data_IF_172427002668
#
_entry.id   IF_172427002668
#
_cell.length_a   1.000
_cell.length_b   1.000
_cell.length_c   1.000
_cell.angle_alpha   90.00
_cell.angle_beta   90.00
_cell.angle_gamma   90.00
#
_symmetry.space_group_name_H-M   'P 1'
#
loop_
_entity.id
_entity.type
_entity.pdbx_description
1 polymer ?
#
# COMPACT_ATOMS: atom_id res chain seq x y z
N UNK A 1 44.66 53.37 35.26
CA UNK A 1 43.26 52.86 35.69
C UNK A 1 42.46 51.52 35.46
N UNK A 2 43.13 51.11 34.14
CA UNK A 2 42.70 49.92 33.56
C UNK A 2 43.16 48.32 34.00
N UNK A 3 44.49 48.12 34.33
CA UNK A 3 44.90 47.03 34.82
C UNK A 3 44.67 46.61 36.40
N UNK A 4 43.57 47.62 37.13
CA UNK A 4 43.18 47.05 38.51
C UNK A 4 41.74 46.32 38.18
N UNK A 5 41.03 46.62 36.91
CA UNK A 5 39.46 46.25 36.58
C UNK A 5 39.65 45.24 35.79
N UNK A 6 40.79 44.70 35.46
CA UNK A 6 41.08 43.85 34.89
C UNK A 6 41.23 42.57 35.92
N UNK A 7 42.03 42.92 36.69
CA UNK A 7 42.33 41.66 38.06
C UNK A 7 41.18 41.20 38.83
N UNK A 8 39.88 42.04 39.02
CA UNK A 8 39.37 42.10 39.77
C UNK A 8 37.91 40.82 38.59
N UNK A 9 37.75 41.12 37.48
CA UNK A 9 37.30 40.98 36.88
C UNK A 9 37.39 39.18 36.74
N UNK A 10 38.83 38.86 36.40
CA UNK A 10 39.40 37.69 36.51
C UNK A 10 39.20 37.03 37.81
N UNK A 11 39.23 37.34 38.82
CA UNK A 11 39.54 37.07 40.00
C UNK A 11 37.65 36.41 40.62
N UNK A 12 36.93 37.51 39.76
CA UNK A 12 35.57 36.77 40.03
C UNK A 12 34.86 35.55 39.25
N UNK A 13 35.65 35.65 38.13
CA UNK A 13 35.30 34.36 37.30
C UNK A 13 36.05 33.30 37.35
N UNK A 14 36.79 33.29 38.24
CA UNK A 14 37.89 31.63 38.63
C UNK A 14 37.06 31.69 39.96
N UNK A 15 36.31 32.74 41.17
CA UNK A 15 35.50 32.04 42.15
C UNK A 15 34.58 31.54 41.64
N UNK A 16 33.42 32.07 40.59
CA UNK A 16 32.26 31.87 39.91
C UNK A 16 32.92 30.29 39.26
N UNK A 17 33.83 29.81 38.99
CA UNK A 17 34.17 28.59 38.19
C UNK A 17 34.38 27.57 38.80
N UNK A 18 34.91 28.11 40.28
CA UNK A 18 35.07 26.98 41.27
C UNK A 18 33.94 26.63 41.94
N UNK A 19 33.16 27.55 42.18
CA UNK A 19 31.78 27.22 42.56
C UNK A 19 30.44 26.85 42.27
N UNK A 20 30.57 26.89 40.92
CA UNK A 20 29.48 26.37 39.98
C UNK A 20 29.64 25.96 38.82
N UNK A 21 31.51 25.44 38.68
CA UNK A 21 31.75 24.95 37.64
C UNK A 21 31.43 23.48 37.10
N UNK A 22 31.35 22.64 37.98
CA UNK A 22 31.42 21.13 38.22
C UNK A 22 29.72 20.93 37.61
N UNK A 23 28.51 21.24 38.18
CA UNK A 23 27.26 21.34 37.76
C UNK A 23 26.98 21.95 36.69
N UNK A 24 27.86 22.90 36.23
CA UNK A 24 27.45 23.78 34.65
C UNK A 24 28.43 22.36 33.92
N UNK A 25 29.43 22.08 33.74
CA UNK A 25 29.80 20.82 33.10
C UNK A 25 29.12 19.98 33.27
N UNK A 26 28.71 18.99 34.48
CA UNK A 26 27.80 18.09 34.46
C UNK A 26 26.65 18.36 33.19
N UNK A 27 26.15 19.89 33.51
CA UNK A 27 24.52 20.16 32.86
C UNK A 27 24.82 20.01 31.32
N UNK A 28 26.52 20.57 30.62
CA UNK A 28 26.77 20.22 29.08
C UNK A 28 27.29 18.95 28.86
N UNK A 29 27.55 18.19 29.69
CA UNK A 29 27.86 16.57 29.20
C UNK A 29 26.18 16.13 28.77
N UNK A 30 25.35 16.62 30.11
CA UNK A 30 23.83 16.06 29.79
C UNK A 30 23.31 16.54 28.47
N UNK A 31 23.26 17.58 28.00
CA UNK A 31 22.24 18.41 27.18
C UNK A 31 23.56 17.67 25.51
N UNK A 32 24.48 17.64 25.80
CA UNK A 32 25.21 16.93 24.58
C UNK A 32 24.78 15.29 24.63
N UNK A 33 24.60 14.70 25.19
CA UNK A 33 24.18 13.22 25.80
C UNK A 33 22.92 13.20 24.87
N UNK A 34 21.62 14.25 25.60
CA UNK A 34 20.65 14.27 24.90
C UNK A 34 20.54 14.64 23.18
N UNK A 35 21.13 15.26 22.98
CA UNK A 35 20.94 15.78 21.57
C UNK A 35 21.70 14.62 20.62
N UNK A 36 22.99 13.76 20.88
CA UNK A 36 23.37 12.67 20.29
C UNK A 36 22.20 11.85 20.43
N UNK A 37 21.77 11.39 21.26
CA UNK A 37 20.87 10.15 21.38
C UNK A 37 19.88 10.88 20.29
N UNK A 38 18.97 11.75 20.70
CA UNK A 38 17.98 12.39 19.59
C UNK A 38 18.66 12.45 18.08
N UNK A 39 20.11 12.81 17.60
CA UNK A 39 20.41 12.60 16.28
C UNK A 39 20.50 11.86 15.90
N UNK A 40 20.98 10.39 16.59
CA UNK A 40 21.12 9.19 16.33
C UNK A 40 20.32 8.48 15.89
N UNK A 41 18.89 8.55 16.92
CA UNK A 41 17.42 8.24 16.19
C UNK A 41 16.98 8.55 15.23
N UNK A 42 16.82 10.06 14.85
CA UNK A 42 16.51 10.83 13.87
C UNK A 42 17.24 10.88 12.66
N UNK A 43 18.73 10.20 12.78
CA UNK A 43 19.42 9.64 11.30
C UNK A 43 19.38 8.29 11.02
N UNK A 44 19.02 7.47 11.89
CA UNK A 44 18.25 6.23 11.86
C UNK A 44 17.03 6.25 10.88
N UNK A 45 16.27 7.25 11.51
CA UNK A 45 14.58 7.15 10.56
C UNK A 45 14.72 7.66 9.67
N UNK A 46 15.65 8.90 9.18
CA UNK A 46 15.97 9.23 7.82
C UNK A 46 16.56 8.09 6.71
N UNK A 47 17.55 7.51 7.19
CA UNK A 47 18.30 6.11 6.42
C UNK A 47 17.52 5.24 6.20
N UNK A 48 16.46 4.78 7.45
CA UNK A 48 15.36 3.93 6.59
C UNK A 48 14.46 4.19 5.43
N UNK A 49 13.74 5.52 5.98
CA UNK A 49 13.06 6.47 4.18
C UNK A 49 13.66 6.45 3.20
N UNK A 50 15.07 6.80 3.40
CA UNK A 50 15.57 6.99 2.13
C UNK A 50 15.93 5.25 1.15
N UNK A 51 16.39 4.48 2.01
CA UNK A 51 16.31 2.24 2.04
C UNK A 51 15.08 2.35 1.23
N UNK A 52 14.12 2.51 2.34
CA UNK A 52 12.52 2.54 1.56
C UNK A 52 11.85 2.71 0.29
N UNK A 53 12.29 4.48 -0.02
CA UNK A 53 12.50 5.01 -1.38
C UNK A 53 13.10 4.65 -2.47
N UNK A 54 14.47 4.22 -1.82
CA UNK A 54 15.55 3.10 -2.69
C UNK A 54 14.56 1.74 -3.61
N UNK A 55 14.15 1.44 -2.31
CA UNK A 55 13.70 -0.05 -2.80
C UNK A 55 12.61 0.15 -3.85
N UNK A 56 11.49 1.07 -3.00
CA UNK A 56 10.27 1.67 -4.00
C UNK A 56 10.69 1.63 -5.55
N UNK A 57 11.80 2.43 -5.92
CA UNK A 57 12.27 3.12 -7.19
C UNK A 57 12.58 1.96 -7.99
N UNK A 58 13.10 0.80 -7.00
CA UNK A 58 13.90 -0.83 -7.81
C UNK A 58 12.57 -1.63 -8.43
N UNK A 59 11.49 -1.21 -7.47
CA UNK A 59 10.29 -2.17 -7.80
C UNK A 59 9.58 -1.16 -8.63
N UNK A 60 9.01 0.20 -8.50
CA UNK A 60 8.78 0.57 -10.63
C UNK A 60 9.14 0.23 -11.14
N UNK A 61 10.80 0.05 -11.56
CA UNK A 61 11.68 -0.39 -12.70
C UNK A 61 11.70 -1.98 -12.83
N UNK A 62 10.88 -2.86 -12.05
CA UNK A 62 11.24 -4.28 -11.93
C UNK A 62 9.48 -3.93 -12.46
N UNK A 63 8.68 -3.17 -12.40
CA UNK A 63 7.00 -2.89 -12.81
C UNK A 63 7.21 -2.63 -14.16
N UNK A 64 8.06 -1.93 -15.00
CA UNK A 64 8.43 -1.16 -16.28
C UNK A 64 8.58 -2.09 -17.39
N UNK A 65 9.53 -3.41 -16.59
CA UNK A 65 9.86 -4.54 -17.49
C UNK A 65 8.67 -5.25 -18.06
N UNK A 66 8.70 -5.83 -19.16
CA UNK A 66 7.98 -7.42 -19.25
C UNK A 66 8.29 -8.25 -18.65
N UNK A 67 7.37 -9.15 -18.26
CA UNK A 67 7.34 -10.03 -16.80
C UNK A 67 8.17 -11.29 -17.16
N UNK A 68 8.73 -11.99 -18.60
CA UNK A 68 9.70 -12.78 -18.61
C UNK A 68 11.13 -11.85 -18.52
N UNK A 69 11.23 -10.50 -18.47
CA UNK A 69 12.61 -10.40 -18.01
C UNK A 69 12.82 -9.43 -16.89
N UNK A 70 11.86 -10.08 -15.86
CA UNK A 70 11.90 -9.76 -14.32
C UNK A 70 12.62 -10.88 -13.47
N UNK A 71 13.61 -10.30 -12.46
CA UNK A 71 14.32 -11.38 -12.02
C UNK A 71 13.33 -11.44 -10.70
N UNK A 72 12.79 -12.64 -10.69
CA UNK A 72 11.45 -13.23 -9.31
C UNK A 72 12.20 -12.75 -7.96
N UNK A 73 13.53 -13.62 -7.72
CA UNK A 73 14.44 -13.56 -6.92
C UNK A 73 14.39 -11.56 -6.33
N UNK A 74 14.88 -10.44 -7.22
CA UNK A 74 14.86 -9.54 -6.88
C UNK A 74 13.77 -9.22 -6.16
N UNK A 75 12.82 -9.55 -7.13
CA UNK A 75 10.74 -8.42 -7.12
C UNK A 75 10.79 -9.33 -5.88
N UNK A 76 11.06 -10.77 -4.53
CA UNK A 76 10.45 -11.15 -3.63
C UNK A 76 11.30 -10.24 -2.47
N UNK A 77 12.73 -10.62 -2.83
CA UNK A 77 14.04 -9.66 -1.80
C UNK A 77 13.83 -8.32 -1.53
N UNK A 78 12.56 -7.37 -2.76
CA UNK A 78 12.47 -5.74 -2.43
C UNK A 78 11.34 -5.63 -1.53
N UNK A 79 10.19 -6.82 -1.92
CA UNK A 79 9.01 -6.80 -1.62
C UNK A 79 9.14 -7.27 -0.05
N UNK A 80 9.91 -7.90 0.60
CA UNK A 80 10.28 -8.21 1.65
C UNK A 80 10.80 -7.16 2.38
N UNK A 81 12.05 -6.41 1.60
CA UNK A 81 12.49 -5.42 2.82
C UNK A 81 11.50 -4.37 2.45
N UNK A 82 10.44 -4.29 1.61
CA UNK A 82 9.53 -3.14 1.78
C UNK A 82 8.19 -3.54 3.05
N UNK A 83 8.16 -4.72 3.19
CA UNK A 83 7.31 -5.81 3.98
C UNK A 83 7.78 -5.59 5.71
N UNK A 84 9.10 -5.69 5.80
CA UNK A 84 9.94 -5.81 6.88
C UNK A 84 10.20 -3.78 7.60
N UNK A 85 10.20 -3.52 6.48
CA UNK A 85 10.12 -1.66 7.16
C UNK A 85 8.67 -1.30 7.32
N UNK A 86 8.21 -1.21 6.97
CA UNK A 86 6.58 -0.58 7.14
C UNK A 86 5.20 -1.53 6.25
N UNK A 87 4.98 -2.50 6.75
CA UNK A 87 4.28 -3.54 6.30
C UNK A 87 2.42 -3.10 5.47
N UNK A 88 2.01 -1.67 6.21
CA UNK A 88 0.95 -1.07 5.99
C UNK A 88 1.07 0.29 5.48
N UNK A 89 2.68 0.36 4.59
CA UNK A 89 2.90 1.15 3.57
C UNK A 89 2.25 1.25 2.45
N UNK A 90 2.29 2.63 2.04
CA UNK A 90 1.74 1.95 -0.05
C UNK A 90 2.72 1.19 -0.61
N UNK A 91 4.20 1.29 -0.73
CA UNK A 91 5.02 1.12 -0.82
C UNK A 91 4.87 -1.01 -0.68
N UNK A 92 5.20 -1.20 0.27
CA UNK A 92 4.60 -2.55 0.82
C UNK A 92 3.42 -3.11 0.06
N UNK A 93 1.84 -2.06 0.29
CA UNK A 93 1.07 -3.07 -0.75
C UNK A 93 0.86 -2.91 -1.98
N UNK A 94 1.81 -1.82 -2.30
CA UNK A 94 2.22 -2.06 -4.04
C UNK A 94 2.87 -3.36 -4.16
N UNK A 95 4.05 -3.35 -3.55
CA UNK A 95 4.94 -4.62 -3.77
C UNK A 95 4.21 -5.96 -3.52
N UNK A 96 2.84 -6.27 -2.86
CA UNK A 96 2.23 -6.70 -2.88
C UNK A 96 1.21 -7.61 -3.82
N UNK A 97 1.06 -6.14 -4.32
CA UNK A 97 -0.12 -6.29 -5.63
C UNK A 97 0.97 -6.45 -6.64
N UNK A 98 2.28 -6.76 -6.45
CA UNK A 98 3.17 -6.63 -8.15
C UNK A 98 3.75 -8.54 -7.85
N UNK A 99 3.74 -8.70 -6.78
CA UNK A 99 4.11 -10.28 -6.30
C UNK A 99 2.83 -10.99 -6.63
N UNK A 100 1.38 -10.48 -6.29
CA UNK A 100 0.09 -10.96 -6.85
C UNK A 100 0.06 -11.46 -8.48
N UNK A 101 0.34 -10.49 -9.05
CA UNK A 101 0.67 -10.21 -10.64
C UNK A 101 1.43 -11.26 -11.37
N UNK A 102 2.70 -11.13 -10.68
CA UNK A 102 3.66 -12.31 -10.95
C UNK A 102 3.34 -13.79 -10.85
N UNK A 103 2.71 -14.47 -9.46
CA UNK A 103 2.04 -15.26 -9.14
C UNK A 103 1.09 -15.95 -10.09
N UNK A 104 0.20 -14.57 -10.86
CA UNK A 104 -1.09 -15.04 -11.54
C UNK A 104 -0.34 -15.65 -12.76
N UNK A 105 1.05 -14.68 -13.31
CA UNK A 105 1.34 -14.90 -15.20
C UNK A 105 1.63 -16.31 -14.73
N UNK A 106 2.55 -17.30 -13.51
CA UNK A 106 2.85 -18.39 -13.37
C UNK A 106 1.81 -19.29 -13.55
N UNK A 107 0.81 -19.17 -13.30
CA UNK A 107 -0.18 -19.86 -12.61
C UNK A 107 -0.16 -20.40 -11.10
N UNK A 108 0.27 -19.47 -10.50
CA UNK A 108 0.14 -19.97 -8.62
C UNK A 108 -0.42 -19.06 -8.23
N UNK A 109 -2.11 -19.29 -8.43
CA UNK A 109 -3.14 -18.37 -8.16
C UNK A 109 -3.37 -18.29 -6.80
N UNK A 110 -3.09 -19.59 -5.84
CA UNK A 110 -3.33 -19.69 -4.01
C UNK A 110 -2.33 -18.37 -3.89
N UNK A 111 -1.55 -18.15 -4.24
CA UNK A 111 -0.11 -17.19 -3.95
C UNK A 111 -0.81 -15.58 -4.49
N UNK A 112 -0.98 -15.93 -5.22
CA UNK A 112 -1.95 -14.38 -5.53
C UNK A 112 -2.90 -13.84 -4.94
N UNK A 113 -4.01 -15.16 -4.65
CA UNK A 113 -5.28 -14.87 -3.59
C UNK A 113 -4.59 -14.25 -2.47
N UNK A 114 -3.32 -14.90 -1.59
CA UNK A 114 -2.73 -14.54 -0.33
C UNK A 114 -2.32 -13.76 -0.53
N UNK A 115 -1.34 -13.42 -1.55
CA UNK A 115 -0.80 -11.75 -1.54
C UNK A 115 -1.96 -10.72 -1.38
N UNK A 116 -3.22 -10.44 -2.39
CA UNK A 116 -4.15 -9.73 -2.11
C UNK A 116 -5.37 -9.87 -0.92
N UNK A 117 -5.53 -10.84 -0.42
CA UNK A 117 -5.78 -10.67 1.02
C UNK A 117 -4.95 -9.79 1.87
N UNK A 118 -3.99 -10.45 1.91
CA UNK A 118 -3.02 -9.64 2.84
C UNK A 118 -3.24 -8.07 2.65
N UNK A 119 -3.50 -7.15 1.55
CA UNK A 119 -3.85 -6.30 1.36
C UNK A 119 -5.18 -6.20 1.99
N UNK A 120 -5.93 -6.84 1.48
CA UNK A 120 -7.56 -6.34 2.10
C UNK A 120 -7.83 -6.46 3.18
N UNK A 121 -6.95 -7.12 3.95
CA UNK A 121 -7.57 -7.97 5.73
C UNK A 121 -7.11 -6.12 6.69
N UNK A 122 -6.01 -5.59 5.88
CA UNK A 122 -5.61 -4.25 6.48
C UNK A 122 -4.71 -3.05 5.31
N UNK A 123 -5.84 -2.67 4.19
CA UNK A 123 -5.30 -1.73 3.25
C UNK A 123 -4.98 -0.53 4.25
N UNK A 124 -3.97 0.11 3.12
CA UNK A 124 -3.57 1.80 3.48
C UNK A 124 -4.69 2.41 3.46
N UNK A 125 -5.69 2.90 2.26
CA UNK A 125 -6.98 3.40 2.34
C UNK A 125 -8.12 2.57 1.31
N UNK A 126 -9.21 3.01 1.69
CA UNK A 126 -10.16 2.47 0.89
C UNK A 126 -10.06 2.07 -0.71
N UNK A 127 -8.98 3.08 -1.52
CA UNK A 127 -9.23 2.67 -3.10
C UNK A 127 -8.18 1.81 -3.12
N UNK A 128 -6.95 1.45 -2.08
CA UNK A 128 -5.85 -0.03 -2.32
C UNK A 128 -7.35 -1.50 -1.92
N UNK A 129 -7.83 -1.15 -0.68
CA UNK A 129 -8.93 -2.07 -0.32
C UNK A 129 -10.16 -2.16 -1.39
N UNK A 130 -10.33 -1.56 -2.37
CA UNK A 130 -11.17 -2.09 -3.39
C UNK A 130 -10.47 -2.41 -4.34
N UNK A 131 -9.27 -1.70 -4.61
CA UNK A 131 -8.36 -2.73 -6.07
C UNK A 131 -8.09 -3.84 -5.64
N UNK A 132 -8.00 -4.22 -4.35
CA UNK A 132 -7.33 -5.36 -3.90
C UNK A 132 -8.25 -6.42 -3.65
N UNK A 133 -8.96 -6.13 -3.98
CA UNK A 133 -11.00 -6.72 -3.13
C UNK A 133 -11.13 -7.37 -4.93
N UNK A 134 -11.46 -6.58 -6.06
CA UNK A 134 -11.38 -6.14 -7.24
C UNK A 134 -10.52 -7.64 -7.81
N UNK A 135 -9.01 -7.47 -7.65
CA UNK A 135 -8.21 -8.21 -8.09
C UNK A 135 -8.58 -10.06 -7.80
N UNK A 136 -8.86 -9.81 -6.31
CA UNK A 136 -9.17 -10.90 -5.53
C UNK A 136 -10.30 -12.03 -5.91
N UNK A 137 -11.32 -11.33 -6.44
CA UNK A 137 -12.53 -11.55 -6.79
C UNK A 137 -12.05 -12.25 -8.12
N UNK A 138 -11.32 -11.40 -9.16
CA UNK A 138 -11.16 -12.50 -10.44
C UNK A 138 -10.00 -13.76 -10.01
N UNK A 139 -8.75 -12.99 -9.29
CA UNK A 139 -8.23 -14.85 -9.05
C UNK A 139 -9.32 -15.94 -8.56
N UNK A 140 -10.09 -15.55 -7.20
CA UNK A 140 -11.46 -16.38 -7.16
C UNK A 140 -12.12 -17.12 -8.40
N UNK A 141 -12.38 -16.12 -8.96
CA UNK A 141 -13.05 -16.46 -10.65
C UNK A 141 -12.23 -17.91 -11.50
N UNK A 142 -10.98 -17.10 -11.53
CA UNK A 142 -10.18 -18.37 -12.26
C UNK A 142 -9.67 -19.77 -11.64
N UNK A 143 -9.78 -19.63 -10.03
CA UNK A 143 -9.79 -20.61 -9.23
C UNK A 143 -10.63 -21.87 -8.68
N UNK A 144 -12.35 -21.26 -9.11
CA UNK A 144 -13.59 -21.46 -9.31
C UNK A 144 -13.96 -21.66 -7.71
N UNK A 145 -13.89 -20.64 -7.07
CA UNK A 145 -14.25 -20.40 -6.03
C UNK A 145 -15.24 -19.26 -5.82
N UNK A 146 -16.21 -19.66 -6.26
CA UNK A 146 -17.02 -18.47 -6.51
C UNK A 146 -17.94 -18.16 -5.61
N UNK A 147 -17.51 -18.89 -4.27
CA UNK A 147 -18.73 -18.37 -3.34
C UNK A 147 -18.26 -17.33 -2.23
N UNK A 148 -16.89 -18.07 -2.35
CA UNK A 148 -15.57 -16.98 -1.60
C UNK A 148 -15.55 -15.59 -2.56
N UNK A 149 -15.64 -15.47 -3.87
CA UNK A 149 -15.63 -14.56 -4.45
C UNK A 149 -16.99 -13.63 -4.01
N UNK A 150 -17.55 -14.37 -4.31
CA UNK A 150 -19.37 -13.63 -4.09
C UNK A 150 -19.49 -12.66 -2.84
N UNK A 151 -18.93 -13.79 -1.69
CA UNK A 151 -19.11 -13.32 -0.25
C UNK A 151 -18.10 -11.99 -0.28
N UNK A 152 -16.90 -11.62 -1.07
CA UNK A 152 -16.23 -10.62 -0.97
C UNK A 152 -17.28 -9.11 -1.77
N UNK A 153 -17.54 -9.18 -2.09
CA UNK A 153 -18.78 -8.61 -3.14
C UNK A 153 -20.09 -7.84 -2.07
N UNK A 154 -20.31 -8.50 -0.68
CA UNK A 154 -21.30 -8.17 -0.32
C UNK A 154 -20.82 -7.17 0.89
N UNK A 155 -19.50 -7.00 1.21
CA UNK A 155 -18.86 -5.92 2.08
C UNK A 155 -19.98 -4.15 1.58
N UNK A 156 -20.12 -3.40 2.35
CA UNK A 156 -20.35 -2.10 1.86
C UNK A 156 -19.33 -1.22 1.08
N UNK A 157 -20.07 -0.61 -0.22
CA UNK A 157 -18.77 -0.02 -0.83
C UNK A 157 -19.41 1.73 -0.97
N UNK A 158 -18.15 2.08 -1.08
CA UNK A 158 -18.28 3.20 -1.59
C UNK A 158 -18.79 3.55 -2.77
N UNK A 159 -19.14 4.86 -3.07
CA UNK A 159 -20.24 5.57 -4.47
C UNK A 159 -19.62 5.33 -5.65
N UNK A 160 -18.05 5.63 -5.43
CA UNK A 160 -17.16 5.86 -6.98
C UNK A 160 -16.49 4.12 -7.36
N UNK A 161 -16.95 3.00 -6.19
CA UNK A 161 -16.53 1.82 -6.52
C UNK A 161 -17.81 0.87 -6.68
N UNK A 162 -19.54 1.77 -6.40
CA UNK A 162 -20.09 0.72 -7.16
C UNK A 162 -20.23 0.21 -8.57
N UNK A 163 -19.84 0.97 -9.83
CA UNK A 163 -19.79 0.51 -10.75
C UNK A 163 -18.86 -0.98 -10.83
N UNK A 164 -17.57 -0.69 -10.42
CA UNK A 164 -17.08 -1.75 -10.10
C UNK A 164 -17.53 -3.33 -9.55
N UNK A 165 -17.92 -2.97 -8.21
CA UNK A 165 -18.64 -3.72 -7.81
C UNK A 165 -19.73 -5.04 -8.26
N UNK A 166 -20.33 -3.91 -8.63
CA UNK A 166 -21.53 -4.89 -9.65
C UNK A 166 -21.10 -5.37 -10.90
N UNK A 167 -20.01 -4.50 -11.33
CA UNK A 167 -19.50 -5.65 -12.93
C UNK A 167 -19.34 -6.94 -12.02
N UNK A 168 -18.48 -6.86 -11.13
CA UNK A 168 -18.10 -7.73 -10.72
C UNK A 168 -18.56 -8.95 -10.19
N UNK A 169 -19.90 -8.61 -9.38
CA UNK A 169 -20.92 -9.57 -9.23
C UNK A 169 -21.49 -10.17 -9.82
N UNK A 170 -21.81 -9.45 -11.32
CA UNK A 170 -22.40 -9.75 -12.33
C UNK A 170 -21.30 -11.42 -12.66
N UNK A 171 -20.41 -11.41 -13.13
CA UNK A 171 -19.18 -12.17 -13.60
C UNK A 171 -19.37 -12.88 -12.48
N UNK A 172 -19.30 -12.80 -11.42
CA UNK A 172 -19.29 -14.19 -10.09
C UNK A 172 -20.93 -14.85 -10.43
N UNK A 173 -21.96 -13.93 -10.59
CA UNK A 173 -23.12 -14.90 -11.14
C UNK A 173 -23.52 -15.20 -12.14
N UNK A 174 -22.36 -14.90 -13.41
CA UNK A 174 -22.58 -14.98 -14.81
C UNK A 174 -21.93 -16.97 -14.75
N UNK A 175 -20.64 -16.72 -13.85
CA UNK A 175 -20.39 -18.33 -13.44
C UNK A 175 -20.81 -18.90 -12.62
N UNK A 176 -21.84 -18.77 -12.07
CA UNK A 176 -22.42 -19.37 -11.54
C UNK A 176 -23.86 -20.17 -12.22
N UNK A 177 -23.75 -19.77 -12.97
CA UNK A 177 -24.68 -19.38 -14.30
C UNK A 177 -26.58 -19.00 -13.86
N UNK A 178 -26.08 -18.20 -13.06
CA UNK A 178 -27.52 -16.91 -12.45
C UNK A 178 -27.67 -15.99 -13.17
N UNK A 179 -27.91 -16.49 -14.69
CA UNK A 179 -27.60 -15.21 -15.67
C UNK A 179 -28.96 -14.56 -15.34
N UNK A 180 -30.45 -14.15 -14.94
CA UNK A 180 -30.86 -13.21 -14.72
C UNK A 180 -30.25 -12.35 -13.56
N UNK A 181 -29.61 -12.63 -12.81
CA UNK A 181 -29.34 -12.13 -11.80
C UNK A 181 -27.72 -11.36 -11.85
N UNK A 182 -27.13 -12.18 -12.97
CA UNK A 182 -25.55 -11.28 -13.58
C UNK A 182 -26.28 -10.19 -14.24
N UNK A 183 -27.50 -10.26 -14.78
CA UNK A 183 -27.79 -9.27 -15.87
C UNK A 183 -28.11 -8.29 -15.29
N UNK A 184 -29.39 -8.34 -13.93
CA UNK A 184 -29.64 -7.18 -13.00
C UNK A 184 -28.14 -6.23 -12.57
N UNK A 185 -27.23 -6.90 -12.03
CA UNK A 185 -26.15 -6.94 -11.44
C UNK A 185 -25.38 -5.83 -12.59
N UNK A 186 -25.00 -6.21 -13.76
CA UNK A 186 -24.50 -5.57 -14.94
C UNK A 186 -25.11 -4.01 -15.37
N UNK A 187 -26.75 -4.05 -15.38
CA UNK A 187 -27.57 -2.79 -15.16
C UNK A 187 -27.44 -2.17 -14.06
N UNK A 188 -27.67 -2.55 -12.70
CA UNK A 188 -26.87 -1.71 -11.61
C UNK A 188 -25.61 -1.14 -11.85
N UNK A 189 -24.80 -2.21 -12.51
CA UNK A 189 -23.25 -1.22 -13.22
C UNK A 189 -23.28 0.04 -13.96
N UNK A 190 -24.05 -0.41 -15.18
CA UNK A 190 -24.10 0.50 -16.40
C UNK A 190 -24.79 1.80 -15.77
N UNK A 191 -25.69 1.93 -14.82
CA UNK A 191 -26.28 3.31 -14.27
C UNK A 191 -25.41 3.52 -13.62
N UNK A 192 -24.44 3.30 -12.48
CA UNK A 192 -23.30 3.40 -11.54
C UNK A 192 -22.30 4.63 -12.73
N UNK A 193 -22.07 3.58 -13.70
CA UNK A 193 -21.55 4.41 -14.48
C UNK A 193 -21.38 5.74 -15.52
N UNK A 194 -23.02 5.45 -15.33
CA UNK A 194 -23.46 6.72 -16.30
C UNK A 194 -23.76 7.92 -15.60
N UNK A 195 -24.15 7.57 -14.11
CA UNK A 195 -23.82 8.95 -13.40
C UNK A 195 -22.61 9.15 -12.76
N UNK A 196 -21.52 8.33 -12.93
CA UNK A 196 -20.22 8.82 -12.78
C UNK A 196 -19.43 9.18 -13.85
N UNK A 197 -19.91 9.10 -14.79
CA UNK A 197 -19.14 9.53 -16.34
C UNK A 197 -17.95 8.98 -16.56
N UNK A 198 -17.40 7.37 -15.93
CA UNK A 198 -17.04 6.42 -16.21
C UNK A 198 -16.49 5.67 -17.35
N UNK A 199 -15.18 5.76 -17.43
CA UNK A 199 -14.79 5.26 -19.12
C UNK A 199 -15.35 3.25 -19.64
N UNK A 200 -15.57 3.06 -18.19
CA UNK A 200 -15.51 1.26 -18.14
C UNK A 200 -17.24 0.82 -19.14
N UNK A 201 -18.44 1.86 -18.89
CA UNK A 201 -19.62 1.54 -20.34
C UNK A 201 -19.63 1.01 -21.03
N UNK A 202 -18.11 0.91 -22.05
CA UNK A 202 -18.31 0.21 -23.15
C UNK A 202 -18.40 -1.62 -22.66
N UNK A 203 -17.15 -1.78 -21.86
CA UNK A 203 -17.36 -3.44 -21.72
C UNK A 203 -18.37 -3.98 -20.93
N UNK A 204 -19.20 -2.83 -20.23
CA UNK A 204 -20.50 -3.40 -19.46
C UNK A 204 -21.11 -3.64 -20.46
N UNK A 205 -21.60 -2.85 -21.47
CA UNK A 205 -22.62 -2.92 -23.10
C UNK A 205 -22.49 -4.16 -23.12
N UNK A 206 -21.34 -4.28 -23.99
CA UNK A 206 -20.91 -5.64 -24.38
C UNK A 206 -21.03 -6.84 -23.57
N UNK A 207 -20.81 -6.80 -22.62
CA UNK A 207 -21.05 -8.13 -21.54
C UNK A 207 -23.11 -8.49 -21.50
N UNK A 208 -23.97 -7.29 -21.23
CA UNK A 208 -24.85 -7.28 -21.33
C UNK A 208 -25.26 -8.05 -22.71
N UNK A 209 -24.98 -7.48 -23.98
CA UNK A 209 -25.28 -8.08 -24.73
C UNK A 209 -24.93 -9.66 -25.15
N UNK A 210 -23.90 -10.13 -24.80
CA UNK A 210 -23.36 -11.19 -24.95
C UNK A 210 -24.22 -12.17 -24.05
N UNK A 211 -25.21 -11.81 -22.92
CA UNK A 211 -25.82 -12.49 -22.27
C UNK A 211 -27.12 -12.76 -23.06
N UNK A 212 -27.73 -11.58 -23.80
CA UNK A 212 -29.22 -11.48 -24.28
C UNK A 212 -28.77 -12.28 -25.68
N UNK A 213 -27.89 -12.99 -26.29
CA UNK A 213 -27.30 -13.80 -27.35
C UNK A 213 -27.23 -15.21 -26.81
N UNK A 214 -27.19 -15.67 -25.78
CA UNK A 214 -27.09 -16.74 -25.19
C UNK A 214 -28.61 -17.43 -24.62
N UNK A 215 -29.36 -16.48 -24.70
CA UNK A 215 -31.07 -16.54 -24.13
C UNK A 215 -31.71 -16.61 -25.88
N UNK A 216 -30.88 -17.10 -26.85
CA UNK A 216 -31.47 -17.36 -27.57
C UNK A 216 -30.80 -18.71 -28.55
N UNK A 217 -29.95 -19.28 -27.72
CA UNK A 217 -30.07 -21.01 -28.46
C UNK A 217 -30.49 -22.07 -27.53
#
# INVERSE_FOLDING_TARGET
MTTRIENEEIEELKSFWNSYGKPIFIGVLLAIAIVSVWKFWENHQIANKVKEAQNYQLLIFAMSQPLDKVNEADVISIADQLQKANPDSYYAQYAKFYLAKLAVSQNKLDDAAKALKAVLDKPADAALGELSRERLVRVLLAQNKLDEAFALLQAPVEKEFVTTREELKGDVLLKQSKIDQAREAYRAALAAAEADKLGNQLIIKLKLNNLAQEDIK
#
